data_IF_494399348197
#
_entry.id   IF_494399348197
#
_cell.length_a   1.000
_cell.length_b   1.000
_cell.length_c   1.000
_cell.angle_alpha   90.00
_cell.angle_beta   90.00
_cell.angle_gamma   90.00
#
_symmetry.space_group_name_H-M   'P 1'
#
loop_
_entity.id
_entity.type
_entity.pdbx_description
1 polymer ?
#
# COMPACT_ATOMS: atom_id res chain seq x y z
N UNK A 1 31.64 -12.35 42.37
CA UNK A 1 31.21 -12.65 41.01
C UNK A 1 31.55 -11.40 39.48
N UNK A 2 31.61 -12.07 38.79
CA UNK A 2 32.15 -11.56 37.46
C UNK A 2 31.21 -12.01 36.47
N UNK A 3 30.49 -10.87 35.69
CA UNK A 3 29.79 -11.65 34.52
C UNK A 3 31.13 -11.36 33.49
N UNK A 4 30.96 -12.29 33.03
CA UNK A 4 31.68 -12.53 31.50
C UNK A 4 30.63 -12.81 30.49
N UNK A 5 29.73 -11.38 30.60
CA UNK A 5 28.86 -11.43 29.24
C UNK A 5 28.82 -9.86 28.64
N UNK A 6 29.75 -10.43 27.42
CA UNK A 6 29.17 -9.42 25.86
C UNK A 6 30.10 -10.12 24.96
N UNK A 7 29.90 -11.04 24.19
CA UNK A 7 30.36 -12.14 23.42
C UNK A 7 30.09 -10.74 22.28
N UNK A 8 31.14 -10.42 21.60
CA UNK A 8 31.83 -8.91 20.64
C UNK A 8 31.05 -10.03 19.51
N UNK A 9 30.41 -9.57 19.17
CA UNK A 9 29.54 -10.33 17.53
C UNK A 9 30.24 -8.77 16.76
N UNK A 10 30.69 -8.65 16.14
CA UNK A 10 31.54 -7.72 14.90
C UNK A 10 32.86 -7.52 15.22
N UNK A 11 33.77 -8.03 15.07
CA UNK A 11 35.23 -7.61 14.79
C UNK A 11 35.69 -7.60 13.27
N UNK A 12 35.02 -7.93 12.23
CA UNK A 12 35.29 -8.15 10.85
C UNK A 12 34.78 -7.10 10.14
N UNK A 13 35.48 -6.46 9.66
CA UNK A 13 35.42 -5.30 8.53
C UNK A 13 33.87 -6.38 7.52
N UNK A 14 33.24 -4.91 7.46
CA UNK A 14 31.95 -5.61 6.56
C UNK A 14 32.64 -5.40 5.05
N UNK A 15 32.62 -6.29 4.02
CA UNK A 15 33.15 -5.71 2.73
C UNK A 15 32.77 -4.48 2.21
N UNK A 16 33.42 -4.28 1.43
CA UNK A 16 32.36 -3.03 1.12
C UNK A 16 31.20 -3.21 -0.33
N UNK A 17 31.30 -4.54 -0.88
CA UNK A 17 30.11 -4.98 -1.39
C UNK A 17 29.18 -5.46 -0.88
N UNK A 18 29.01 -5.74 0.55
CA UNK A 18 28.05 -5.44 1.63
C UNK A 18 27.52 -4.04 1.80
N UNK A 19 28.13 -3.17 1.76
CA UNK A 19 27.66 -1.55 1.82
C UNK A 19 26.53 -1.29 0.61
N UNK A 20 26.93 -2.08 -0.58
CA UNK A 20 26.29 -1.00 -1.55
C UNK A 20 24.68 -1.75 -1.38
N UNK A 21 23.97 -1.22 -2.42
CA UNK A 21 22.42 -1.30 -2.28
C UNK A 21 22.51 -2.31 -3.45
N UNK A 22 22.14 -3.46 -3.19
CA UNK A 22 21.67 -4.17 -4.12
C UNK A 22 19.99 -3.88 -5.13
N UNK A 23 20.80 -3.33 -6.41
CA UNK A 23 19.66 -2.95 -7.32
C UNK A 23 18.87 -4.40 -7.91
N UNK A 24 17.17 -4.30 -7.67
CA UNK A 24 16.49 -5.70 -8.11
C UNK A 24 16.17 -5.06 -9.25
N UNK A 25 15.70 -5.81 -9.70
CA UNK A 25 15.12 -5.18 -10.98
C UNK A 25 13.65 -5.25 -10.97
N UNK A 26 12.94 -4.06 -11.65
CA UNK A 26 11.54 -3.57 -10.98
C UNK A 26 10.64 -5.12 -11.41
N UNK A 27 10.99 -5.29 -12.37
CA UNK A 27 9.53 -6.96 -12.44
C UNK A 27 10.00 -7.69 -11.53
N UNK A 28 11.10 -8.39 -10.72
CA UNK A 28 11.33 -9.11 -9.91
C UNK A 28 10.49 -8.65 -8.41
N UNK A 29 10.58 -6.95 -8.12
CA UNK A 29 9.48 -6.71 -7.07
C UNK A 29 8.13 -6.88 -7.08
N UNK A 30 7.58 -6.51 -8.66
CA UNK A 30 6.07 -6.74 -8.92
C UNK A 30 5.88 -8.03 -9.09
N UNK A 31 7.03 -9.13 -9.47
CA UNK A 31 6.24 -10.32 -9.77
C UNK A 31 5.96 -10.81 -8.11
N UNK A 32 6.75 -10.35 -7.31
CA UNK A 32 6.52 -10.90 -5.37
C UNK A 32 5.17 -10.23 -5.44
N UNK A 33 5.43 -8.87 -5.47
CA UNK A 33 4.19 -8.32 -5.37
C UNK A 33 2.72 -8.72 -5.27
N UNK A 34 2.66 -9.17 -6.98
CA UNK A 34 1.85 -10.26 -7.79
C UNK A 34 1.76 -11.44 -6.97
N UNK A 35 2.47 -12.16 -6.46
CA UNK A 35 2.15 -13.31 -5.87
C UNK A 35 1.69 -13.38 -4.27
N UNK A 36 2.53 -12.23 -3.48
CA UNK A 36 1.74 -11.98 -2.05
C UNK A 36 0.24 -11.65 -2.35
N UNK A 37 -0.20 -10.67 -3.49
CA UNK A 37 -1.55 -10.17 -3.55
C UNK A 37 -2.33 -11.42 -3.57
N UNK A 38 -1.90 -12.31 -4.57
CA UNK A 38 -2.57 -13.60 -4.90
C UNK A 38 -2.77 -14.19 -3.37
N UNK A 39 -1.89 -14.76 -3.04
CA UNK A 39 -1.92 -15.73 -1.24
C UNK A 39 -3.40 -14.82 -1.14
N UNK A 40 -2.89 -13.44 -0.12
CA UNK A 40 -3.61 -12.63 0.43
C UNK A 40 -4.94 -13.22 -0.39
N UNK A 41 -5.71 -12.42 -1.25
CA UNK A 41 -6.82 -12.92 -1.77
C UNK A 41 -7.52 -14.36 -1.83
N UNK A 42 -6.81 -15.62 -1.73
CA UNK A 42 -6.91 -16.52 -1.18
C UNK A 42 -7.83 -16.86 0.17
N UNK A 43 -7.37 -16.00 1.28
CA UNK A 43 -7.63 -15.75 2.54
C UNK A 43 -8.67 -14.60 3.37
N UNK A 44 -8.26 -13.15 2.56
CA UNK A 44 -8.99 -12.17 3.17
C UNK A 44 -10.30 -12.28 2.10
N UNK A 45 -10.45 -12.57 0.64
CA UNK A 45 -11.68 -12.32 0.05
C UNK A 45 -12.49 -13.58 0.36
N UNK A 46 -12.46 -14.60 0.84
CA UNK A 46 -12.92 -15.75 1.22
C UNK A 46 -14.66 -15.38 1.87
N UNK A 47 -15.59 -15.90 0.93
CA UNK A 47 -16.83 -14.95 1.54
C UNK A 47 -17.21 -13.92 1.29
N UNK A 48 -16.71 -13.28 0.34
CA UNK A 48 -16.66 -11.89 -0.13
C UNK A 48 -16.99 -11.90 -1.46
N UNK A 49 -18.51 -11.01 -1.39
CA UNK A 49 -18.83 -10.49 -2.72
C UNK A 49 -17.73 -9.22 -3.32
N UNK A 50 -17.72 -8.41 -4.62
CA UNK A 50 -17.15 -7.59 -5.13
C UNK A 50 -18.10 -6.47 -5.21
N UNK A 51 -17.55 -5.49 -4.76
CA UNK A 51 -18.60 -4.28 -4.85
C UNK A 51 -18.93 -3.76 -6.06
N UNK A 52 -20.41 -3.56 -6.30
CA UNK A 52 -20.61 -2.73 -7.60
C UNK A 52 -19.43 -1.98 -8.17
N UNK A 53 -19.40 -1.59 -9.02
CA UNK A 53 -18.48 -0.26 -9.54
C UNK A 53 -19.58 0.87 -9.72
N UNK A 54 -18.59 2.23 -9.28
CA UNK A 54 -19.50 3.04 -8.62
C UNK A 54 -20.05 3.73 -10.19
N UNK A 55 -21.01 4.23 -10.17
CA UNK A 55 -21.73 4.59 -11.64
C UNK A 55 -21.39 6.36 -11.47
N UNK A 56 -21.33 6.70 -12.77
CA UNK A 56 -21.38 8.25 -13.25
C UNK A 56 -22.27 9.35 -12.35
N UNK A 57 -22.09 10.57 -11.52
CA UNK A 57 -22.85 11.27 -10.85
C UNK A 57 -23.36 10.78 -9.49
N UNK A 58 -22.82 9.60 -9.19
CA UNK A 58 -22.93 8.84 -7.71
C UNK A 58 -22.56 9.20 -6.56
N UNK A 59 -23.71 9.72 -5.55
CA UNK A 59 -23.16 10.53 -4.09
C UNK A 59 -22.04 9.67 -3.50
N UNK A 60 -21.30 9.67 -2.73
CA UNK A 60 -20.09 9.05 -2.45
C UNK A 60 -19.95 9.71 -1.01
N UNK A 61 -19.31 8.91 0.18
CA UNK A 61 -18.28 9.54 0.89
C UNK A 61 -17.10 10.08 0.60
N UNK A 62 -16.31 10.84 0.64
CA UNK A 62 -14.71 10.80 1.06
C UNK A 62 -14.29 11.05 1.85
N UNK A 63 -12.98 10.16 2.75
CA UNK A 63 -12.33 10.56 3.56
C UNK A 63 -10.87 11.39 2.92
N UNK A 64 -11.03 12.44 3.36
CA UNK A 64 -9.85 13.38 3.13
C UNK A 64 -8.66 12.94 4.47
N UNK A 65 -7.22 12.52 3.82
CA UNK A 65 -6.35 12.25 4.84
C UNK A 65 -5.54 13.19 5.88
N UNK A 66 -5.62 14.11 5.25
CA UNK A 66 -5.07 15.39 5.68
C UNK A 66 -5.89 15.89 7.08
N UNK A 67 -7.46 16.41 6.71
CA UNK A 67 -8.07 17.09 7.79
C UNK A 67 -9.04 15.58 8.62
N UNK A 68 -8.44 14.20 8.00
CA UNK A 68 -8.72 13.52 8.84
C UNK A 68 -10.73 13.46 8.97
N UNK A 69 -11.22 14.07 8.08
CA UNK A 69 -12.62 13.84 8.04
C UNK A 69 -13.62 13.39 7.01
N UNK A 70 -14.68 12.70 7.07
CA UNK A 70 -15.33 12.35 6.05
C UNK A 70 -16.30 13.30 5.26
N UNK A 71 -16.63 13.73 3.96
CA UNK A 71 -17.31 14.97 3.21
C UNK A 71 -17.70 13.93 2.10
N UNK A 72 -18.80 14.80 1.72
CA UNK A 72 -19.49 14.38 0.27
C UNK A 72 -19.30 14.46 -0.60
N UNK A 73 -19.20 13.77 -1.68
CA UNK A 73 -19.00 13.67 -3.07
C UNK A 73 -19.28 13.23 -4.42
N UNK A 74 -19.45 13.80 -5.58
CA UNK A 74 -19.45 13.09 -6.94
C UNK A 74 -18.81 12.66 -7.16
N UNK A 75 -19.08 11.48 -7.71
CA UNK A 75 -18.00 10.08 -8.40
C UNK A 75 -17.84 10.41 -9.68
N UNK A 76 -17.11 11.17 -10.49
CA UNK A 76 -17.13 11.36 -11.68
C UNK A 76 -16.34 10.44 -12.69
N UNK A 77 -15.67 9.86 -12.38
CA UNK A 77 -14.84 8.67 -12.93
C UNK A 77 -13.62 7.98 -12.49
N UNK A 78 -13.45 6.59 -12.78
CA UNK A 78 -11.80 5.92 -12.54
C UNK A 78 -10.91 7.19 -13.40
N UNK A 79 -10.00 7.17 -12.21
CA UNK A 79 -8.45 7.74 -13.19
C UNK A 79 -7.43 6.64 -13.83
N UNK A 80 -6.63 7.25 -14.88
CA UNK A 80 -5.94 6.15 -15.13
C UNK A 80 -4.98 5.51 -14.64
N UNK A 81 -4.69 5.89 -13.28
CA UNK A 81 -3.66 5.70 -12.33
C UNK A 81 -4.39 4.58 -11.34
N UNK A 82 -4.07 3.27 -11.29
CA UNK A 82 -5.08 2.20 -10.57
C UNK A 82 -5.04 3.08 -9.03
N UNK A 83 -6.07 2.68 -8.15
CA UNK A 83 -6.46 3.40 -6.98
C UNK A 83 -7.09 4.98 -6.95
N UNK A 84 -6.87 5.57 -8.14
CA UNK A 84 -7.43 6.83 -7.74
C UNK A 84 -8.97 7.01 -8.60
N UNK A 85 -9.59 8.11 -8.42
CA UNK A 85 -11.05 8.59 -8.80
C UNK A 85 -11.11 9.55 -9.20
N UNK A 86 -11.72 10.59 -10.04
CA UNK A 86 -11.65 11.97 -10.51
C UNK A 86 -12.99 12.42 -10.02
N UNK A 87 -13.15 12.90 -8.65
CA UNK A 87 -14.32 13.74 -7.23
C UNK A 87 -14.60 14.98 -7.71
N UNK A 88 -15.60 15.47 -7.65
CA UNK A 88 -16.44 16.78 -7.58
C UNK A 88 -16.85 17.10 -5.97
N UNK A 89 -16.41 17.97 -5.53
CA UNK A 89 -16.71 18.42 -4.11
C UNK A 89 -18.13 18.91 -4.31
N UNK A 90 -19.00 17.95 -3.42
CA UNK A 90 -20.32 18.59 -3.48
C UNK A 90 -20.20 20.31 -2.65
N UNK A 91 -20.83 21.38 -2.77
CA UNK A 91 -21.14 22.61 -2.77
C UNK A 91 -21.90 22.13 -0.88
N UNK A 92 -21.19 22.86 0.05
CA UNK A 92 -21.57 22.49 1.27
C UNK A 92 -22.96 23.37 1.43
N UNK A 93 -23.90 22.96 2.03
CA UNK A 93 -25.61 23.13 1.85
C UNK A 93 -25.47 23.84 3.43
#
# INVERSE_FOLDING_TARGET
MHNLARQTRTLLPVPSSHLEPRTVPSSTVHGRFCDICRKQRIYYNRGVRDLPPLSRDQEVATYNTITRSWSPAVFLRSADEPRNAVRQLAPAS
#
